data_IF_587721574508
#
_entry.id   IF_587721574508
#
_cell.length_a   1.000
_cell.length_b   1.000
_cell.length_c   1.000
_cell.angle_alpha   90.00
_cell.angle_beta   90.00
_cell.angle_gamma   90.00
#
_symmetry.space_group_name_H-M   'P 1'
#
loop_
_entity.id
_entity.type
_entity.pdbx_description
1 polymer ?
#
# COMPACT_ATOMS: atom_id res chain seq x y z
N UNK A 1 -12.13 -16.96 -12.26
CA UNK A 1 -11.94 -15.17 -12.64
C UNK A 1 -10.14 -15.06 -11.94
N UNK A 2 -8.80 -15.29 -13.00
CA UNK A 2 -7.67 -14.67 -12.66
C UNK A 2 -7.84 -13.11 -12.05
N UNK A 3 -7.21 -12.78 -10.45
CA UNK A 3 -6.86 -11.66 -9.94
C UNK A 3 -6.02 -11.77 -11.43
N UNK A 4 -5.36 -10.89 -12.31
CA UNK A 4 -4.82 -9.87 -12.76
C UNK A 4 -4.46 -9.25 -11.87
N UNK A 5 -2.81 -9.62 -11.09
CA UNK A 5 -2.80 -8.84 -10.16
C UNK A 5 -2.78 -7.59 -10.61
N UNK A 6 -3.45 -6.57 -9.65
CA UNK A 6 -3.24 -5.10 -9.53
C UNK A 6 -1.77 -4.76 -9.60
N UNK A 7 -1.49 -3.21 -10.06
CA UNK A 7 -0.18 -2.40 -10.05
C UNK A 7 0.18 -2.64 -8.48
N UNK A 8 1.53 -2.73 -8.54
CA UNK A 8 2.35 -2.39 -7.15
C UNK A 8 2.89 -1.03 -6.88
N UNK A 9 2.36 -0.49 -5.68
CA UNK A 9 2.95 0.84 -5.60
C UNK A 9 3.85 0.63 -4.17
N UNK A 10 4.85 1.39 -4.43
CA UNK A 10 5.76 1.53 -3.63
C UNK A 10 5.32 3.00 -2.30
N UNK A 11 5.77 2.39 -0.97
CA UNK A 11 5.65 3.52 -0.19
C UNK A 11 7.40 3.25 0.99
N UNK A 12 8.03 4.92 0.35
CA UNK A 12 9.41 4.94 1.49
C UNK A 12 9.32 4.99 2.63
N UNK A 13 9.86 4.67 3.45
CA UNK A 13 10.13 5.13 4.65
C UNK A 13 9.68 6.64 5.16
N UNK A 14 8.53 6.78 5.74
CA UNK A 14 8.28 7.98 6.54
C UNK A 14 7.17 8.66 4.86
N UNK A 15 7.16 7.31 3.92
CA UNK A 15 5.91 7.87 2.78
C UNK A 15 4.12 8.07 3.50
N UNK A 16 3.63 8.37 2.48
CA UNK A 16 2.38 8.54 2.98
C UNK A 16 1.42 7.85 2.78
N UNK A 17 1.27 6.64 3.34
CA UNK A 17 0.29 5.73 2.86
C UNK A 17 -0.77 5.80 2.28
N UNK A 18 -1.74 6.69 2.92
CA UNK A 18 -3.33 7.22 2.81
C UNK A 18 -3.06 7.94 1.23
N UNK A 19 -1.90 8.58 1.10
CA UNK A 19 -1.52 8.98 -0.79
C UNK A 19 -1.40 8.12 -1.71
N UNK A 20 -1.34 7.10 -1.24
CA UNK A 20 -0.70 6.00 -1.95
C UNK A 20 -1.64 5.09 -2.60
N UNK A 21 -2.46 4.82 -1.13
CA UNK A 21 -4.18 4.78 -1.12
C UNK A 21 -5.19 4.87 -2.09
N UNK A 22 -5.50 6.59 -1.70
CA UNK A 22 -5.67 7.60 -2.98
C UNK A 22 -5.90 7.10 -4.20
N UNK A 23 -4.34 6.96 -5.06
CA UNK A 23 -4.17 6.64 -5.77
C UNK A 23 -4.32 5.29 -6.50
N UNK A 24 -4.61 4.38 -5.73
CA UNK A 24 -4.36 3.50 -6.45
C UNK A 24 -5.37 2.61 -6.70
N UNK A 25 -5.98 1.79 -7.15
CA UNK A 25 -7.33 0.78 -8.27
C UNK A 25 -7.50 -0.39 -7.00
N UNK A 26 -8.34 -1.02 -6.97
CA UNK A 26 -9.24 -2.09 -6.49
C UNK A 26 -7.98 -3.22 -7.18
N UNK A 27 -7.91 -3.80 -6.41
CA UNK A 27 -6.63 -5.26 -6.86
C UNK A 27 -5.34 -4.99 -7.00
N UNK A 28 -4.85 -3.14 -6.68
CA UNK A 28 -3.62 -2.96 -6.36
C UNK A 28 -3.09 -3.58 -5.36
N UNK A 29 -1.54 -3.44 -4.99
CA UNK A 29 -0.61 -3.71 -3.86
C UNK A 29 -0.06 -2.83 -3.71
N UNK A 30 0.08 -2.55 -2.24
CA UNK A 30 0.64 -1.28 -1.69
C UNK A 30 2.12 -1.97 -1.41
N UNK A 31 3.43 -1.80 -1.30
CA UNK A 31 4.60 -2.49 -0.87
C UNK A 31 5.33 -0.86 0.35
N UNK A 32 5.43 -1.63 1.29
CA UNK A 32 6.29 -0.26 2.09
C UNK A 32 7.45 -0.73 2.61
N UNK A 33 8.70 0.32 2.37
CA UNK A 33 9.90 -0.33 2.37
C UNK A 33 10.05 -0.73 3.85
N UNK A 34 10.96 -1.55 4.87
CA UNK A 34 10.85 -1.45 5.98
C UNK A 34 11.51 -0.48 6.63
N UNK A 35 10.59 -0.05 7.42
CA UNK A 35 11.23 1.06 8.45
C UNK A 35 9.92 1.22 9.74
N UNK A 36 10.10 2.15 10.36
CA UNK A 36 8.64 2.57 11.23
C UNK A 36 8.14 3.21 10.67
N UNK A 37 6.44 3.12 10.51
CA UNK A 37 5.75 4.02 10.44
C UNK A 37 4.64 4.60 11.22
N UNK A 38 4.86 5.85 11.67
CA UNK A 38 3.78 6.19 13.07
C UNK A 38 2.70 6.84 12.14
N UNK A 39 1.75 6.22 12.38
CA UNK A 39 0.22 6.32 12.01
C UNK A 39 -0.79 7.06 13.04
N UNK A 40 -0.77 8.26 12.52
CA UNK A 40 -1.24 9.36 13.43
C UNK A 40 -2.66 9.54 13.13
N UNK A 41 -3.39 9.26 12.03
CA UNK A 41 -4.53 9.17 11.25
C UNK A 41 -4.92 7.92 10.85
N UNK A 42 -6.10 7.55 10.64
CA UNK A 42 -7.43 6.74 9.98
C UNK A 42 -6.55 6.25 8.53
N UNK A 43 -6.17 4.81 8.24
CA UNK A 43 -5.88 4.83 6.55
C UNK A 43 -7.30 3.86 6.06
N UNK A 44 -7.51 4.58 5.07
CA UNK A 44 -9.18 4.08 4.79
C UNK A 44 -8.48 3.99 3.10
N UNK A 45 -9.13 2.66 2.76
CA UNK A 45 -9.35 2.18 1.53
C UNK A 45 -9.79 2.68 0.20
N UNK A 46 -11.27 3.56 1.12
CA UNK A 46 -12.37 3.92 0.16
C UNK A 46 -12.64 3.21 -0.31
N UNK A 47 -13.15 2.24 0.01
CA UNK A 47 -13.86 1.03 -0.95
C UNK A 47 -13.30 0.19 -1.28
N UNK A 48 -12.24 0.69 -1.63
CA UNK A 48 -11.27 -0.62 -2.70
C UNK A 48 -10.53 -1.50 -2.08
N UNK A 49 -10.56 -2.82 -2.58
CA UNK A 49 -9.89 -3.65 -2.12
C UNK A 49 -8.49 -3.52 -2.53
N UNK A 50 -7.81 -3.16 -1.49
CA UNK A 50 -5.99 -3.09 -1.99
C UNK A 50 -5.52 -3.98 -0.91
N UNK A 51 -4.33 -4.76 -1.15
CA UNK A 51 -2.83 -5.34 -0.39
C UNK A 51 -2.05 -4.01 0.57
N UNK A 52 -2.00 -4.19 1.33
CA UNK A 52 -0.64 -3.61 1.70
C UNK A 52 -0.02 -4.63 2.60
N UNK A 53 1.13 -4.70 2.24
CA UNK A 53 2.66 -5.61 2.64
C UNK A 53 3.97 -4.89 2.58
N UNK A 54 4.68 -5.90 3.25
CA UNK A 54 5.73 -5.36 3.41
C UNK A 54 6.77 -5.43 2.10
N UNK A 55 7.79 -4.50 1.60
CA UNK A 55 8.11 -5.09 0.52
C UNK A 55 9.26 -6.18 0.16
N UNK A 56 8.68 -7.06 -0.77
CA UNK A 56 9.92 -8.61 -0.68
C UNK A 56 11.71 -7.93 -0.62
N UNK A 57 11.99 -8.75 0.47
CA UNK A 57 13.46 -8.63 0.79
C UNK A 57 14.13 -7.22 1.02
N UNK A 58 13.17 -6.47 1.90
CA UNK A 58 13.24 -5.86 2.65
C UNK A 58 13.53 -5.84 4.06
N UNK A 59 14.72 -5.77 4.92
CA UNK A 59 14.80 -6.70 6.22
C UNK A 59 14.78 -5.42 7.26
#
# INVERSE_FOLDING_TARGET
>A
TAYSGGNIHYVEVNGDIQSVIDNASSGDTIQLEAGQYDITTTIDPGGKAVTIQPRPGSF
#
